data_IF_091493385804
#
_entry.id   IF_091493385804
#
_cell.length_a   1.000
_cell.length_b   1.000
_cell.length_c   1.000
_cell.angle_alpha   90.00
_cell.angle_beta   90.00
_cell.angle_gamma   90.00
#
_symmetry.space_group_name_H-M   'P 1'
#
loop_
_entity.id
_entity.type
_entity.pdbx_description
1 polymer ?
#
# COMPACT_ATOMS: atom_id res chain seq x y z
N UNK A 1 3.39 0.91 8.70
CA UNK A 1 2.46 0.64 7.83
C UNK A 1 0.73 1.34 8.14
N UNK A 2 0.16 1.40 9.18
CA UNK A 2 -0.96 2.12 9.17
C UNK A 2 -1.11 3.62 9.20
N UNK A 3 -0.01 4.46 9.93
CA UNK A 3 0.21 5.48 9.08
C UNK A 3 0.61 6.09 7.83
N UNK A 4 1.26 5.08 7.00
CA UNK A 4 0.70 5.39 5.43
C UNK A 4 -0.25 5.25 5.05
N UNK A 5 -1.04 4.50 5.33
CA UNK A 5 -2.39 3.88 4.45
C UNK A 5 -3.24 5.29 4.70
N UNK A 6 -3.02 5.35 6.40
CA UNK A 6 -4.21 6.64 6.59
C UNK A 6 -3.58 8.11 6.39
N UNK A 7 -2.65 8.16 6.28
CA UNK A 7 -1.98 9.40 5.54
C UNK A 7 -1.89 9.69 4.33
N UNK A 8 -2.30 8.42 3.54
CA UNK A 8 -2.23 8.22 1.99
C UNK A 8 -3.77 8.24 1.55
N UNK A 9 -4.73 8.01 2.53
CA UNK A 9 -6.01 8.28 2.24
C UNK A 9 -6.97 9.60 2.92
N UNK A 10 -6.14 10.59 3.82
CA UNK A 10 -6.58 11.53 4.66
C UNK A 10 -5.60 12.73 3.31
N UNK A 11 -4.90 11.97 2.23
CA UNK A 11 -4.46 13.24 1.54
C UNK A 11 -5.09 13.14 0.27
N UNK A 12 -6.21 11.77 -0.20
CA UNK A 12 -6.60 11.63 -1.72
C UNK A 12 -8.18 12.37 -1.68
N UNK A 13 -9.30 12.86 -2.82
CA UNK A 13 -10.38 12.97 -2.77
C UNK A 13 -10.90 12.70 -1.36
N UNK A 14 -12.05 13.85 -1.09
CA UNK A 14 -12.95 13.51 0.15
C UNK A 14 -13.57 12.39 -0.39
N UNK A 15 -14.44 11.71 0.85
CA UNK A 15 -14.76 9.95 0.88
C UNK A 15 -14.03 8.97 0.08
N UNK A 16 -12.97 9.65 -0.46
CA UNK A 16 -12.06 7.92 -0.46
C UNK A 16 -11.77 7.07 0.78
N UNK A 17 -12.27 5.29 0.54
CA UNK A 17 -11.93 4.61 1.69
C UNK A 17 -10.79 3.73 1.07
N UNK A 18 -9.88 3.24 2.09
CA UNK A 18 -9.55 1.93 1.64
C UNK A 18 -10.30 0.97 2.39
N UNK A 19 -10.39 -0.31 1.37
CA UNK A 19 -11.23 -1.37 2.00
C UNK A 19 -10.06 -2.50 1.63
N UNK A 20 -10.22 -3.32 2.28
CA UNK A 20 -9.01 -4.63 2.68
C UNK A 20 -9.51 -6.02 3.01
N UNK A 21 -10.95 -5.61 2.91
CA UNK A 21 -12.30 -6.68 3.61
C UNK A 21 -11.91 -8.24 2.77
N UNK A 22 -11.62 -8.17 1.08
CA UNK A 22 -11.38 -8.96 0.37
C UNK A 22 -9.35 -9.89 0.90
N UNK A 23 -8.76 -8.73 1.31
CA UNK A 23 -7.91 -9.45 1.32
C UNK A 23 -6.89 -9.70 3.07
N UNK A 24 -8.21 -9.28 3.85
CA UNK A 24 -8.63 -9.72 5.48
C UNK A 24 -6.72 -8.43 5.34
N UNK A 25 -6.99 -7.63 5.22
CA UNK A 25 -5.12 -7.19 5.62
C UNK A 25 -4.39 -7.15 4.76
N UNK A 26 -3.48 -8.29 5.30
CA UNK A 26 -2.78 -8.83 4.62
C UNK A 26 -1.59 -9.58 4.99
N UNK A 27 -0.50 -10.03 4.57
CA UNK A 27 0.44 -11.04 5.27
C UNK A 27 1.88 -11.15 4.81
N UNK A 28 2.59 -12.06 5.91
CA UNK A 28 4.10 -11.85 5.40
C UNK A 28 4.20 -13.04 3.75
N UNK A 29 5.11 -12.10 3.19
CA UNK A 29 6.05 -12.55 2.23
C UNK A 29 7.62 -13.03 2.57
N UNK A 30 8.03 -13.87 1.84
CA UNK A 30 9.19 -14.00 1.88
C UNK A 30 10.27 -12.84 1.19
N UNK A 31 11.21 -12.82 1.85
CA UNK A 31 12.32 -11.19 1.43
C UNK A 31 13.26 -12.42 0.60
N UNK A 32 13.62 -13.57 0.49
CA UNK A 32 14.80 -14.50 0.09
C UNK A 32 13.82 -16.01 -0.19
N UNK A 33 13.68 -15.73 -1.75
CA UNK A 33 13.16 -17.02 -1.92
C UNK A 33 14.13 -17.86 -2.53
N UNK A 34 15.47 -18.02 -1.68
CA UNK A 34 16.21 -19.09 -2.05
C UNK A 34 16.73 -18.99 -0.22
N UNK A 35 16.12 -18.70 0.61
CA UNK A 35 16.42 -19.26 1.88
C UNK A 35 16.85 -20.83 2.29
N UNK A 36 18.11 -21.21 2.47
CA UNK A 36 18.45 -22.37 2.90
C UNK A 36 18.69 -22.51 4.25
N UNK A 37 19.00 -21.51 4.96
CA UNK A 37 19.47 -21.86 6.39
C UNK A 37 18.51 -21.94 7.33
N UNK A 38 18.60 -22.76 8.24
CA UNK A 38 17.61 -22.87 9.22
C UNK A 38 16.73 -22.22 9.42
N UNK A 39 15.58 -22.86 10.10
CA UNK A 39 14.33 -22.11 10.63
C UNK A 39 13.52 -20.87 9.43
N UNK A 40 13.08 -20.13 10.12
CA UNK A 40 12.03 -19.05 9.34
C UNK A 40 12.82 -18.56 8.33
N UNK A 41 12.50 -18.08 7.22
CA UNK A 41 13.45 -17.42 6.18
C UNK A 41 12.89 -15.63 6.62
N UNK A 42 14.32 -14.92 6.37
CA UNK A 42 13.44 -13.36 6.54
C UNK A 42 12.15 -13.25 5.59
N UNK A 43 11.33 -12.32 6.93
CA UNK A 43 9.89 -11.90 5.98
C UNK A 43 9.31 -10.34 5.61
N UNK A 44 8.65 -10.11 4.80
CA UNK A 44 8.14 -8.44 5.22
C UNK A 44 6.28 -8.72 4.89
N UNK A 45 6.38 -8.23 5.88
CA UNK A 45 4.61 -7.55 5.77
C UNK A 45 4.22 -6.96 4.97
N UNK A 46 3.11 -7.49 4.39
CA UNK A 46 2.60 -6.45 3.23
C UNK A 46 0.95 -6.43 3.60
N UNK A 47 0.30 -5.12 3.52
CA UNK A 47 -0.97 -5.33 3.45
C UNK A 47 -1.32 -4.76 2.48
N UNK A 48 -2.52 -4.64 1.61
CA UNK A 48 -3.64 -5.12 0.26
C UNK A 48 -4.65 -4.20 0.71
N UNK A 49 -4.81 -3.12 -0.15
CA UNK A 49 -6.19 -2.39 0.17
C UNK A 49 -6.40 -1.98 -1.38
N UNK A 50 -8.07 -1.59 -1.70
CA UNK A 50 -8.79 -1.12 -2.67
C UNK A 50 -8.84 0.09 -2.35
N UNK A 51 -8.31 1.01 -3.12
CA UNK A 51 -8.65 2.47 -2.66
C UNK A 51 -9.92 2.76 -3.48
N UNK A 52 -10.80 3.02 -3.15
CA UNK A 52 -12.22 3.31 -3.45
C UNK A 52 -12.53 4.66 -3.07
N UNK A 53 -12.96 5.31 -4.69
CA UNK A 53 -13.03 6.94 -4.72
C UNK A 53 -14.83 6.95 -4.24
N UNK A 54 -15.43 8.30 -4.54
CA UNK A 54 -16.27 8.74 -4.44
C UNK A 54 -16.76 8.88 -5.89
N UNK A 55 -18.14 8.99 -6.06
CA UNK A 55 -18.53 8.26 -7.66
C UNK A 55 -18.07 9.11 -8.69
N UNK A 56 -17.59 10.95 -7.94
CA UNK A 56 -17.27 11.64 -9.40
C UNK A 56 -15.80 11.38 -9.75
N UNK A 57 -14.96 10.70 -8.98
CA UNK A 57 -13.64 10.34 -9.06
C UNK A 57 -13.07 8.98 -9.91
N UNK A 58 -12.90 9.28 -10.87
CA UNK A 58 -12.39 8.01 -11.74
C UNK A 58 -11.15 7.21 -11.32
N UNK A 59 -11.17 5.95 -10.81
CA UNK A 59 -10.56 5.26 -10.15
C UNK A 59 -8.73 5.71 -10.51
N UNK A 60 -8.44 5.65 -11.53
CA UNK A 60 -7.42 5.38 -12.52
C UNK A 60 -6.34 7.30 -11.97
N UNK A 61 -7.48 8.31 -11.84
CA UNK A 61 -6.87 9.14 -11.12
C UNK A 61 -6.39 9.01 -10.09
N UNK A 62 -6.90 8.24 -8.98
CA UNK A 62 -6.22 8.02 -7.81
C UNK A 62 -4.55 7.79 -7.48
N UNK A 63 -4.09 6.83 -8.79
CA UNK A 63 -2.90 6.71 -9.25
C UNK A 63 -1.94 7.97 -8.98
N UNK A 64 -2.29 8.66 -10.29
CA UNK A 64 -1.13 10.07 -9.82
C UNK A 64 -1.49 10.52 -8.53
N UNK A 65 -2.88 10.82 -7.97
CA UNK A 65 -3.25 11.51 -6.77
C UNK A 65 -2.26 11.11 -5.63
N UNK A 66 -2.31 9.79 -5.41
CA UNK A 66 -1.30 8.89 -4.37
C UNK A 66 0.71 9.49 -5.14
N UNK A 67 0.28 8.97 -5.82
CA UNK A 67 2.03 9.04 -6.37
C UNK A 67 2.53 11.33 -6.06
N UNK A 68 2.33 12.00 -6.32
CA UNK A 68 2.18 12.97 -5.86
C UNK A 68 2.32 13.80 -4.73
N UNK A 69 1.08 13.15 -3.75
CA UNK A 69 0.82 13.39 -2.17
C UNK A 69 2.40 12.84 -1.90
N UNK A 70 2.83 11.74 -2.11
CA UNK A 70 4.13 10.95 -1.82
C UNK A 70 5.52 11.67 -2.17
N UNK A 71 5.41 12.04 -3.31
CA UNK A 71 6.38 13.32 -3.20
C UNK A 71 6.60 14.87 -2.41
N UNK A 72 5.50 14.82 -2.59
CA UNK A 72 4.88 16.09 -1.05
C UNK A 72 5.41 15.94 -0.14
N UNK A 73 5.51 14.68 0.46
CA UNK A 73 6.00 14.16 1.49
C UNK A 73 7.76 14.03 1.66
N UNK A 74 8.03 14.26 0.85
CA UNK A 74 9.30 14.22 -0.03
C UNK A 74 9.91 12.39 -0.41
N UNK A 75 9.31 11.70 -0.65
CA UNK A 75 9.32 10.38 -1.14
C UNK A 75 9.91 10.17 -2.63
N UNK A 76 11.08 9.60 -2.77
CA UNK A 76 11.13 9.51 -4.32
C UNK A 76 9.96 8.34 -4.88
N UNK A 77 9.39 9.04 -5.40
CA UNK A 77 8.27 8.37 -6.39
C UNK A 77 8.59 8.03 -7.77
N UNK A 78 8.56 6.55 -8.55
CA UNK A 78 9.05 6.23 -9.72
C UNK A 78 7.60 5.30 -10.53
N UNK A 79 8.01 5.47 -11.69
CA UNK A 79 6.97 3.99 -12.26
C UNK A 79 8.36 3.31 -12.46
N UNK A 80 7.96 1.91 -12.62
CA UNK A 80 9.17 0.83 -12.61
C UNK A 80 8.97 0.21 -14.13
N UNK A 81 9.98 0.00 -14.81
CA UNK A 81 10.01 -0.70 -16.03
C UNK A 81 9.22 -2.05 -15.57
N UNK A 82 8.72 -2.63 -16.41
CA UNK A 82 8.33 -4.47 -16.31
C UNK A 82 6.80 -4.16 -15.65
N UNK A 83 6.49 -3.05 -15.13
CA UNK A 83 4.95 -3.17 -14.40
C UNK A 83 4.03 -2.18 -15.55
N UNK A 84 2.45 -2.65 -15.08
CA UNK A 84 1.53 -1.89 -15.86
C UNK A 84 1.22 -0.63 -15.53
N UNK A 85 1.21 0.31 -16.28
CA UNK A 85 1.77 1.77 -16.24
C UNK A 85 0.42 2.50 -16.17
N UNK A 86 -0.08 3.21 -15.20
CA UNK A 86 0.83 4.45 -14.90
C UNK A 86 1.25 4.18 -13.05
N UNK A 87 1.50 2.57 -12.69
CA UNK A 87 1.91 2.21 -11.29
C UNK A 87 2.90 2.76 -10.55
N UNK A 88 2.60 3.46 -9.44
CA UNK A 88 3.79 4.36 -8.54
C UNK A 88 4.22 3.64 -7.69
N UNK A 89 5.30 3.54 -7.71
CA UNK A 89 6.19 3.12 -6.28
C UNK A 89 6.66 4.44 -5.44
N UNK A 90 6.89 4.40 -4.44
CA UNK A 90 7.35 5.32 -3.40
C UNK A 90 8.17 4.43 -2.39
N UNK A 91 9.76 5.03 -2.02
CA UNK A 91 10.12 4.58 -1.08
C UNK A 91 10.73 5.57 0.21
N UNK A 92 9.67 5.24 1.49
CA UNK A 92 10.30 5.91 2.58
C UNK A 92 11.73 5.79 3.07
N UNK A 93 12.41 6.58 3.20
CA UNK A 93 13.99 6.48 4.44
C UNK A 93 13.63 5.87 4.98
N UNK A 94 12.53 5.48 5.93
CA UNK A 94 12.89 4.24 7.06
C UNK A 94 12.77 2.93 6.53
N UNK A 95 12.77 2.50 5.31
CA UNK A 95 12.74 1.36 4.92
C UNK A 95 11.32 0.53 4.34
N UNK A 96 10.18 1.11 4.45
CA UNK A 96 9.07 0.76 4.16
C UNK A 96 8.79 1.14 2.55
N UNK A 97 8.01 0.21 1.66
CA UNK A 97 7.73 0.76 0.57
C UNK A 97 5.61 1.13 0.82
N UNK A 98 5.61 1.95 -0.49
CA UNK A 98 4.45 1.93 -0.59
C UNK A 98 4.13 2.09 -2.19
N UNK A 99 3.07 1.39 -2.82
CA UNK A 99 2.91 1.30 -4.16
C UNK A 99 1.24 1.14 -4.24
N UNK A 100 1.01 2.13 -5.08
CA UNK A 100 -0.39 2.45 -5.90
C UNK A 100 -0.54 1.68 -6.89
N UNK A 101 -1.19 0.61 -7.80
CA UNK A 101 -1.16 0.26 -8.90
C UNK A 101 -2.42 0.18 -9.49
N UNK A 102 -2.63 0.43 -10.85
CA UNK A 102 -4.01 0.82 -11.38
C UNK A 102 -4.22 -1.05 -11.04
N UNK A 103 -5.85 -0.88 -11.68
CA UNK A 103 -6.28 -2.34 -11.80
C UNK A 103 -6.73 -2.45 -13.36
N UNK A 104 -7.06 -3.57 -13.65
CA UNK A 104 -7.55 -4.04 -15.01
C UNK A 104 -8.60 -4.56 -14.66
N UNK A 105 -10.53 -3.98 -15.24
CA UNK A 105 -10.36 -2.85 -15.80
C UNK A 105 -10.09 -1.67 -15.45
N UNK A 106 -10.03 -0.62 -15.60
CA UNK A 106 -9.13 0.50 -15.62
C UNK A 106 -10.19 1.48 -14.46
N UNK A 107 -11.25 1.08 -14.39
CA UNK A 107 -12.69 1.34 -13.74
C UNK A 107 -13.18 0.58 -12.98
N UNK A 108 -11.93 -0.17 -12.26
CA UNK A 108 -11.89 -0.89 -10.95
C UNK A 108 -10.47 0.15 -9.94
N UNK A 109 -10.93 -0.03 -8.58
CA UNK A 109 -10.51 0.63 -7.62
C UNK A 109 -8.64 0.06 -7.85
N UNK A 110 -7.83 1.27 -7.63
CA UNK A 110 -6.49 0.97 -7.97
C UNK A 110 -6.24 0.02 -6.69
N UNK A 111 -4.91 -0.64 -6.31
CA UNK A 111 -4.85 -1.78 -5.44
C UNK A 111 -3.60 -0.74 -4.62
N UNK A 112 -3.52 0.27 -3.50
CA UNK A 112 -2.54 0.63 -2.41
C UNK A 112 -1.84 -0.53 -1.79
N UNK A 113 -0.79 -0.95 -1.76
CA UNK A 113 0.20 -2.05 -0.60
C UNK A 113 1.08 -0.57 -0.02
N UNK A 114 1.60 -1.27 1.31
CA UNK A 114 1.90 -1.13 2.27
C UNK A 114 3.12 -2.30 2.47
N UNK A 115 4.08 -2.28 2.24
CA UNK A 115 5.56 -3.34 2.35
C UNK A 115 6.24 -2.93 3.89
N UNK A 116 6.44 -3.90 4.53
CA UNK A 116 7.45 -3.46 5.52
C UNK A 116 9.02 -3.72 5.26
N UNK A 117 10.02 -3.13 5.66
CA UNK A 117 11.23 -3.89 5.62
C UNK A 117 11.52 -4.76 5.56
N UNK A 118 12.35 -5.79 5.72
CA UNK A 118 12.53 -7.02 5.81
C UNK A 118 13.04 -7.11 6.93
N UNK A 119 12.09 -8.69 8.46
CA UNK A 119 12.47 -8.76 9.44
C UNK A 119 12.93 -10.00 9.48
N UNK A 120 13.74 -10.93 10.21
CA UNK A 120 14.02 -12.37 11.13
C UNK A 120 12.78 -12.76 11.04
N UNK A 121 12.86 -14.17 10.65
CA UNK A 121 11.62 -15.19 10.59
C UNK A 121 10.97 -15.37 11.87
N UNK A 122 11.73 -15.10 12.63
CA UNK A 122 11.71 -15.72 14.45
C UNK A 122 10.22 -14.76 14.70
N UNK A 123 10.87 -13.10 13.93
CA UNK A 123 9.22 -12.39 14.56
C UNK A 123 7.87 -12.76 13.87
N UNK A 124 8.16 -13.71 12.84
CA UNK A 124 7.04 -13.73 11.72
C UNK A 124 5.70 -14.09 12.76
N UNK A 125 4.48 -12.88 12.23
CA UNK A 125 3.25 -13.93 13.51
C UNK A 125 1.93 -13.44 12.26
N UNK A 126 1.72 -14.43 11.64
CA UNK A 126 0.84 -14.65 10.94
C UNK A 126 -0.77 -14.41 11.55
N UNK A 127 -1.68 -13.60 10.79
CA UNK A 127 -3.27 -13.51 11.61
C UNK A 127 -3.35 -12.79 12.02
N UNK A 128 -1.97 -11.50 12.02
CA UNK A 128 -2.67 -10.15 12.68
C UNK A 128 -3.83 -9.56 12.42
N UNK A 129 -4.23 -8.47 13.22
CA UNK A 129 -5.53 -8.12 12.95
C UNK A 129 -5.62 -7.24 12.34
N UNK A 130 -5.85 -6.27 11.43
CA UNK A 130 -5.98 -5.37 10.67
C UNK A 130 -7.20 -4.80 9.90
N UNK A 131 -7.52 -3.57 10.20
CA UNK A 131 -8.98 -2.87 9.91
C UNK A 131 -9.62 -3.35 8.39
N UNK A 132 -10.59 -3.63 8.25
CA UNK A 132 -11.02 -3.84 7.43
C UNK A 132 -11.21 -2.88 6.02
N UNK A 133 -12.03 -1.78 6.85
CA UNK A 133 -11.60 -0.09 5.92
C UNK A 133 -10.99 0.95 6.89
N UNK A 134 -10.38 1.73 6.37
CA UNK A 134 -9.75 2.96 7.03
C UNK A 134 -10.54 3.60 6.23
N UNK A 135 -11.22 4.77 6.65
CA UNK A 135 -11.58 6.21 6.23
C UNK A 135 -11.24 7.05 6.51
N UNK A 136 -10.83 8.31 5.86
CA UNK A 136 -10.50 9.92 6.06
C UNK A 136 -10.47 10.16 7.60
N UNK A 137 -9.25 10.56 8.24
CA UNK A 137 -9.81 11.12 9.57
C UNK A 137 -10.21 12.95 9.23
N UNK A 138 -10.80 12.77 10.43
CA UNK A 138 -11.59 14.21 10.28
C UNK A 138 -10.71 15.49 10.39
N UNK A 139 -10.88 16.82 9.24
CA UNK A 139 -9.42 17.79 9.04
C UNK A 139 -9.30 18.21 9.91
N UNK A 140 -8.05 18.20 10.04
CA UNK A 140 -7.61 18.95 11.26
C UNK A 140 -7.51 20.41 10.92
N UNK A 141 -8.59 21.46 12.01
CA UNK A 141 -8.45 22.62 11.91
C UNK A 141 -7.55 23.44 12.39
#
# INVERSE_FOLDING_TARGET
MLQYLQRTVDGLPPGTVLDSTDTRGGGNLSCDDNYAGPGAGPSAFSVWTHVVPPAEVKPLDLVALAGDLWRSWGLEVMERNGFEKPNRFGYPADGYRVQIEAAYPPDYPPRLTVTSPCFPGELRQDGLPFPELIHQSPPVG
#
